data_IF_084874152285
#
_entry.id   IF_084874152285
#
_cell.length_a   1.000
_cell.length_b   1.000
_cell.length_c   1.000
_cell.angle_alpha   90.00
_cell.angle_beta   90.00
_cell.angle_gamma   90.00
#
_symmetry.space_group_name_H-M   'P 1'
#
loop_
_entity.id
_entity.type
_entity.pdbx_description
1 polymer ?
#
# COMPACT_ATOMS: atom_id res chain seq x y z
N UNK A 1 -20.43 -35.85 37.35
CA UNK A 1 -20.45 -35.26 37.85
C UNK A 1 -18.71 -34.32 37.51
N UNK A 2 -18.77 -33.80 36.33
CA UNK A 2 -17.65 -32.91 36.30
C UNK A 2 -18.02 -31.12 36.35
N UNK A 3 -17.79 -30.20 36.94
CA UNK A 3 -18.14 -29.04 36.40
C UNK A 3 -17.42 -28.67 35.76
N UNK A 4 -17.88 -28.04 34.03
CA UNK A 4 -16.88 -26.99 33.56
C UNK A 4 -16.97 -25.74 34.15
N UNK A 5 -15.36 -25.44 34.60
CA UNK A 5 -15.29 -24.18 34.45
C UNK A 5 -15.38 -23.23 33.35
N UNK A 6 -16.20 -22.25 33.86
CA UNK A 6 -16.51 -20.91 32.89
C UNK A 6 -15.21 -20.03 32.67
N UNK A 7 -14.45 -19.94 31.37
CA UNK A 7 -13.12 -18.89 31.44
C UNK A 7 -14.24 -17.36 31.35
N UNK A 8 -13.71 -16.80 32.54
CA UNK A 8 -14.20 -15.13 31.91
C UNK A 8 -13.42 -14.15 30.82
N UNK A 9 -14.58 -13.94 29.88
CA UNK A 9 -14.06 -13.64 28.74
C UNK A 9 -14.14 -11.94 29.12
N UNK A 10 -12.57 -11.68 29.24
CA UNK A 10 -12.09 -10.09 29.58
C UNK A 10 -12.52 -9.03 28.87
N UNK A 11 -13.31 -7.74 28.96
CA UNK A 11 -14.12 -6.88 28.22
C UNK A 11 -13.11 -5.94 27.52
N UNK A 12 -13.31 -6.13 26.56
CA UNK A 12 -12.24 -5.16 25.69
C UNK A 12 -12.14 -3.86 25.61
N UNK A 13 -11.17 -2.97 25.89
CA UNK A 13 -11.43 -1.55 26.20
C UNK A 13 -12.01 -0.96 25.07
N UNK A 14 -12.99 -0.26 25.99
CA UNK A 14 -14.04 0.78 25.25
C UNK A 14 -13.43 1.82 23.99
N UNK A 15 -12.94 2.10 22.83
CA UNK A 15 -12.51 3.19 22.34
C UNK A 15 -13.00 4.63 22.19
N UNK A 16 -12.74 5.08 22.97
CA UNK A 16 -13.43 6.61 23.47
C UNK A 16 -13.40 7.29 21.90
N UNK A 17 -14.27 7.79 20.79
CA UNK A 17 -14.00 8.93 20.10
C UNK A 17 -14.30 10.23 20.50
N UNK A 18 -12.89 10.90 20.79
CA UNK A 18 -13.31 12.58 21.08
C UNK A 18 -13.63 13.12 19.91
N UNK A 19 -14.93 13.35 19.59
CA UNK A 19 -15.26 14.96 18.71
C UNK A 19 -14.83 16.07 19.46
N UNK A 20 -13.55 16.52 18.96
CA UNK A 20 -13.14 17.49 19.35
C UNK A 20 -13.80 19.20 18.45
N UNK A 21 -14.30 20.06 19.01
CA UNK A 21 -15.91 20.80 18.58
C UNK A 21 -14.66 21.90 18.23
N UNK A 22 -15.18 22.80 17.01
CA UNK A 22 -14.61 24.03 16.38
C UNK A 22 -14.82 25.55 17.18
N UNK A 23 -13.86 25.76 17.16
CA UNK A 23 -14.16 27.35 16.68
C UNK A 23 -12.85 28.07 16.10
N UNK A 24 -13.48 29.12 15.29
CA UNK A 24 -12.64 29.70 14.10
C UNK A 24 -12.08 31.05 14.28
N UNK A 25 -11.54 31.36 13.69
CA UNK A 25 -11.13 32.54 13.07
C UNK A 25 -9.65 33.05 12.75
N UNK A 26 -9.14 33.11 11.83
CA UNK A 26 -8.75 34.47 11.29
C UNK A 26 -6.63 34.07 10.54
N UNK A 27 -6.90 34.78 9.62
CA UNK A 27 -5.57 35.57 9.07
C UNK A 27 -4.68 35.70 9.84
N UNK A 28 -3.05 35.74 9.40
CA UNK A 28 -1.74 36.22 8.82
C UNK A 28 -1.07 35.60 9.45
N UNK A 29 -0.34 34.93 8.95
CA UNK A 29 1.15 34.95 9.05
C UNK A 29 2.08 33.61 8.13
N UNK A 30 2.42 34.66 6.94
CA UNK A 30 3.10 33.71 6.14
C UNK A 30 4.64 33.74 6.89
N UNK A 31 5.49 32.49 6.98
CA UNK A 31 6.67 32.95 7.21
C UNK A 31 6.96 32.72 8.72
N UNK A 32 7.01 31.23 9.31
CA UNK A 32 7.79 30.46 10.18
C UNK A 32 6.66 29.54 11.08
N UNK A 33 6.18 28.58 10.23
CA UNK A 33 5.88 27.45 11.06
C UNK A 33 6.28 25.90 10.80
N UNK A 34 7.72 26.49 10.63
CA UNK A 34 8.63 24.81 10.73
C UNK A 34 8.44 24.59 11.92
N UNK A 35 7.48 23.29 11.95
CA UNK A 35 7.57 22.26 13.07
C UNK A 35 6.56 22.23 14.38
N UNK A 36 5.46 22.76 14.04
CA UNK A 36 4.28 22.41 15.76
C UNK A 36 3.73 21.00 15.84
N UNK A 37 3.85 20.70 14.64
CA UNK A 37 3.50 18.75 14.91
C UNK A 37 4.97 18.07 14.64
N UNK A 38 4.54 17.24 15.71
CA UNK A 38 5.21 15.63 15.63
C UNK A 38 5.18 15.05 13.90
N UNK A 39 6.80 15.39 13.07
CA UNK A 39 6.31 14.51 12.06
C UNK A 39 5.69 13.24 11.44
N UNK A 40 4.70 13.05 10.48
CA UNK A 40 4.23 11.84 10.19
C UNK A 40 5.43 10.63 10.43
N UNK A 41 4.61 9.85 11.02
CA UNK A 41 5.25 8.31 11.07
C UNK A 41 4.32 6.87 10.23
N UNK A 42 5.28 6.42 9.49
CA UNK A 42 4.66 5.51 8.91
C UNK A 42 5.52 4.21 9.24
N UNK A 43 4.73 3.08 9.84
CA UNK A 43 5.23 1.56 10.05
C UNK A 43 5.18 0.83 8.72
N UNK A 44 5.88 0.41 8.02
CA UNK A 44 5.94 -0.41 7.05
C UNK A 44 7.04 -1.19 6.67
N UNK A 45 6.86 -2.47 5.97
CA UNK A 45 7.71 -3.40 5.08
C UNK A 45 8.18 -2.74 3.97
N UNK A 46 9.59 -2.54 3.65
CA UNK A 46 9.52 -2.10 2.37
C UNK A 46 9.26 -2.59 1.01
N UNK A 47 9.18 -3.75 0.60
CA UNK A 47 8.32 -5.09 -0.07
C UNK A 47 6.74 -4.95 0.20
N UNK A 48 5.88 -4.75 1.10
CA UNK A 48 4.59 -4.67 1.26
C UNK A 48 3.82 -3.56 0.15
N UNK A 49 3.12 -4.07 -0.57
CA UNK A 49 2.13 -3.51 -1.47
C UNK A 49 1.27 -2.47 -0.88
N UNK A 50 0.78 -2.62 0.43
CA UNK A 50 -0.31 -2.12 0.85
C UNK A 50 0.65 -0.93 1.53
N UNK A 51 2.22 -1.15 2.12
CA UNK A 51 2.76 -0.16 2.54
C UNK A 51 3.24 1.03 1.46
N UNK A 52 3.69 0.45 0.12
CA UNK A 52 3.86 1.00 -1.08
C UNK A 52 3.03 2.19 -1.52
N UNK A 53 1.48 1.69 -1.67
CA UNK A 53 0.62 2.35 -1.73
C UNK A 53 0.41 3.66 -0.94
N UNK A 54 0.37 3.55 0.35
CA UNK A 54 0.47 4.71 1.19
C UNK A 54 1.99 5.71 1.17
N UNK A 55 3.03 4.86 0.88
CA UNK A 55 4.58 5.50 0.00
C UNK A 55 4.06 6.64 -0.70
N UNK A 56 3.10 6.01 -1.98
CA UNK A 56 3.14 6.73 -3.48
C UNK A 56 1.65 7.71 -3.00
N UNK A 57 0.81 7.39 -1.75
CA UNK A 57 -0.07 8.80 -1.91
C UNK A 57 0.51 9.62 -1.10
N UNK A 58 0.92 9.51 -0.15
CA UNK A 58 2.02 10.10 0.73
C UNK A 58 2.89 11.54 -0.18
N UNK A 59 4.33 10.24 -0.89
CA UNK A 59 4.98 11.23 -1.71
C UNK A 59 3.85 12.31 -2.93
N UNK A 60 2.75 11.78 -3.45
CA UNK A 60 2.28 12.55 -4.38
C UNK A 60 1.75 13.28 -4.10
N UNK A 61 1.29 13.88 -2.86
CA UNK A 61 0.77 14.80 -2.13
C UNK A 61 2.03 15.90 -1.18
N UNK A 62 2.94 15.40 -1.53
CA UNK A 62 4.27 16.01 -1.19
C UNK A 62 3.68 16.31 0.70
N UNK A 63 3.74 15.13 1.43
CA UNK A 63 3.18 14.82 2.26
C UNK A 63 4.74 13.86 3.40
N UNK A 64 5.57 14.93 3.89
CA UNK A 64 6.79 14.20 4.35
C UNK A 64 6.64 13.41 5.77
N UNK A 65 6.98 12.14 5.50
CA UNK A 65 6.94 10.97 6.40
C UNK A 65 7.95 10.63 6.88
N UNK A 66 8.61 10.01 7.96
CA UNK A 66 9.53 8.98 8.73
C UNK A 66 8.88 7.74 8.45
N UNK A 67 9.92 7.06 7.92
CA UNK A 67 9.68 5.57 7.82
C UNK A 67 9.84 4.45 8.98
N UNK A 68 9.28 4.16 9.32
CA UNK A 68 10.00 3.22 10.57
C UNK A 68 9.72 1.88 9.94
N UNK A 69 10.68 1.02 9.64
CA UNK A 69 9.81 -0.55 9.38
C UNK A 69 9.90 -1.46 10.76
N UNK A 70 8.77 -1.98 10.30
CA UNK A 70 7.85 -2.84 10.93
C UNK A 70 7.56 -4.60 10.69
N UNK A 71 8.27 -4.93 11.76
CA UNK A 71 8.36 -6.41 11.70
C UNK A 71 7.08 -7.48 12.30
N UNK A 72 5.85 -7.18 11.49
CA UNK A 72 4.52 -6.84 12.18
C UNK A 72 4.08 -8.27 12.45
N UNK A 73 5.26 -9.80 11.78
CA UNK A 73 5.20 -10.83 12.07
C UNK A 73 5.94 -11.33 13.44
N UNK A 74 6.91 -10.71 14.09
CA UNK A 74 7.23 -10.84 15.65
C UNK A 74 6.28 -10.22 16.73
N UNK A 75 5.07 -10.15 16.25
CA UNK A 75 3.82 -9.41 17.02
C UNK A 75 3.68 -8.88 18.34
N UNK A 76 4.89 -7.96 18.22
CA UNK A 76 5.09 -6.92 19.36
C UNK A 76 3.58 -6.31 19.64
N UNK A 77 3.76 -6.66 20.88
CA UNK A 77 2.48 -6.00 22.02
C UNK A 77 1.91 -4.51 21.55
N UNK A 78 3.38 -4.20 21.77
CA UNK A 78 3.02 -1.98 21.45
C UNK A 78 2.75 -1.83 20.07
N UNK A 79 3.15 -2.81 19.16
CA UNK A 79 2.54 -2.79 17.29
C UNK A 79 1.08 -3.45 17.44
N UNK A 80 0.87 -4.39 18.64
CA UNK A 80 -0.51 -5.18 18.29
C UNK A 80 -1.25 -3.75 18.95
N UNK A 81 -1.32 -3.05 20.28
CA UNK A 81 -1.94 -2.54 20.94
C UNK A 81 -2.10 -1.01 19.69
N UNK A 82 -1.15 -0.72 18.80
CA UNK A 82 -1.16 0.41 17.59
C UNK A 82 -2.15 -0.10 16.62
N UNK A 83 -1.85 -1.44 15.93
CA UNK A 83 -3.33 -2.16 15.43
C UNK A 83 -3.53 -3.53 15.26
N UNK A 84 -4.67 -3.78 16.41
CA UNK A 84 -4.95 -4.96 16.64
C UNK A 84 -5.12 -6.21 15.85
N UNK A 85 -5.21 -5.84 14.20
CA UNK A 85 -5.38 -6.26 13.21
C UNK A 85 -4.11 -7.21 12.51
N UNK A 86 -2.86 -6.67 13.74
CA UNK A 86 -1.23 -6.98 13.36
C UNK A 86 -0.80 -7.07 11.52
N UNK A 87 -1.24 -5.69 11.44
CA UNK A 87 -0.93 -5.59 9.83
C UNK A 87 -0.42 -4.29 9.99
N UNK A 88 0.86 -4.36 8.53
CA UNK A 88 1.34 -2.81 7.82
C UNK A 88 0.36 -2.36 6.60
N UNK A 89 0.11 -1.04 6.27
CA UNK A 89 0.85 -0.19 7.02
C UNK A 89 0.04 0.44 8.27
N UNK A 90 0.91 1.18 8.87
CA UNK A 90 0.30 2.16 10.04
C UNK A 90 0.60 3.56 10.05
N UNK A 91 -0.16 4.61 9.89
CA UNK A 91 -0.10 5.89 9.58
C UNK A 91 -0.06 6.80 11.07
N UNK A 92 0.86 7.27 11.95
CA UNK A 92 0.77 8.52 12.79
C UNK A 92 1.07 9.53 12.47
N UNK A 93 0.16 10.23 12.72
CA UNK A 93 -0.06 11.74 12.04
C UNK A 93 -1.10 12.70 12.84
N UNK A 94 -0.66 14.21 13.15
CA UNK A 94 -1.30 14.80 13.95
C UNK A 94 -1.73 14.04 15.31
N UNK A 95 -1.51 13.46 15.99
CA UNK A 95 -2.03 13.13 17.28
C UNK A 95 -2.53 11.49 17.07
N UNK A 96 -2.69 11.09 15.64
CA UNK A 96 -4.03 10.28 15.73
C UNK A 96 -2.80 8.44 14.97
N UNK A 97 -3.54 7.60 14.97
CA UNK A 97 -2.88 6.32 14.71
C UNK A 97 -3.73 5.59 13.97
N UNK A 98 -3.33 5.60 12.73
CA UNK A 98 -4.27 4.97 11.64
C UNK A 98 -3.88 4.05 10.86
N UNK A 99 -4.73 3.21 11.08
CA UNK A 99 -4.10 1.42 10.45
C UNK A 99 -4.70 1.20 8.76
N UNK A 100 -4.80 0.49 8.28
CA UNK A 100 -5.63 0.38 6.72
C UNK A 100 -5.07 0.96 6.07
N UNK A 101 -4.57 0.20 4.73
CA UNK A 101 -3.72 1.25 3.50
C UNK A 101 -5.03 2.07 2.89
N UNK A 102 -6.44 1.56 2.57
CA UNK A 102 -7.14 2.35 1.90
C UNK A 102 -7.69 3.11 2.72
N UNK A 103 -8.22 3.10 4.17
CA UNK A 103 -8.38 3.93 4.90
C UNK A 103 -7.48 4.72 5.16
N UNK A 104 -6.30 5.25 4.61
CA UNK A 104 -5.21 5.81 5.03
C UNK A 104 -5.09 6.78 3.77
N UNK A 105 -5.21 5.94 2.56
CA UNK A 105 -5.30 7.19 1.49
C UNK A 105 -6.61 7.67 1.22
N UNK A 106 -7.49 7.25 1.74
CA UNK A 106 -8.98 8.01 1.88
C UNK A 106 -8.92 9.23 2.37
N UNK A 107 -8.52 8.94 3.70
CA UNK A 107 -7.76 10.23 4.68
C UNK A 107 -7.27 11.24 4.11
N UNK A 108 -5.91 10.61 3.41
CA UNK A 108 -5.57 11.54 3.04
C UNK A 108 -5.67 12.08 1.50
N UNK A 109 -6.38 11.53 0.78
CA UNK A 109 -7.09 12.29 -0.36
C UNK A 109 -8.10 13.39 0.44
N UNK A 110 -8.69 13.16 1.55
CA UNK A 110 -10.10 14.25 2.15
C UNK A 110 -9.04 15.09 2.71
N UNK A 111 -8.35 15.05 3.42
CA UNK A 111 -7.44 16.10 4.40
C UNK A 111 -6.62 16.69 2.75
N UNK A 112 -6.03 16.53 2.01
CA UNK A 112 -5.16 16.44 1.25
C UNK A 112 -5.32 16.76 -0.48
N UNK A 113 -6.64 17.57 -0.70
CA UNK A 113 -7.58 17.13 -2.14
C UNK A 113 -6.19 17.23 -3.51
N UNK A 114 -5.65 18.02 -3.63
CA UNK A 114 -4.60 18.54 -4.86
C UNK A 114 -3.10 18.03 -4.20
N UNK A 115 -2.82 17.03 -5.37
CA UNK A 115 -3.52 16.85 -6.90
C UNK A 115 -4.56 15.48 -6.35
N UNK A 116 -5.93 15.30 -7.27
CA UNK A 116 -6.64 14.74 -6.69
C UNK A 116 -6.54 13.03 -7.45
N UNK A 117 -7.18 12.24 -6.18
CA UNK A 117 -6.45 10.55 -6.28
C UNK A 117 -7.77 9.86 -6.84
N UNK A 118 -8.85 10.75 -6.33
CA UNK A 118 -10.15 10.40 -6.15
C UNK A 118 -11.23 11.37 -7.36
N UNK A 119 -11.84 10.37 -7.97
CA UNK A 119 -13.00 11.38 -8.95
C UNK A 119 -13.73 12.11 -7.95
N UNK A 120 -14.86 12.95 -8.99
CA UNK A 120 -15.90 13.65 -8.05
C UNK A 120 -17.10 12.78 -8.00
N UNK A 121 -17.02 12.26 -9.10
CA UNK A 121 -18.95 11.55 -9.48
C UNK A 121 -18.68 10.28 -8.31
N UNK A 122 -20.00 9.96 -8.35
CA UNK A 122 -19.60 8.60 -7.44
C UNK A 122 -19.69 7.22 -8.17
N UNK A 123 -19.69 7.05 -9.34
CA UNK A 123 -20.12 6.10 -10.29
C UNK A 123 -17.48 6.12 -10.67
N UNK A 124 -16.99 7.06 -10.75
CA UNK A 124 -16.12 7.22 -10.51
C UNK A 124 -15.69 6.49 -9.43
N UNK A 125 -15.52 7.16 -8.34
CA UNK A 125 -15.08 7.19 -6.74
C UNK A 125 -15.93 5.41 -6.95
N UNK A 126 -16.78 4.82 -6.96
CA UNK A 126 -17.00 3.24 -7.22
C UNK A 126 -16.10 2.15 -7.74
N UNK A 127 -15.53 2.96 -9.27
CA UNK A 127 -14.69 2.33 -10.17
C UNK A 127 -13.21 2.03 -9.37
N UNK A 128 -13.01 3.31 -8.96
CA UNK A 128 -11.52 3.46 -8.53
C UNK A 128 -11.57 2.32 -6.85
N UNK A 129 -12.60 2.37 -5.99
CA UNK A 129 -12.31 1.48 -5.21
C UNK A 129 -12.51 0.59 -5.53
N UNK A 130 -13.73 -0.07 -6.48
CA UNK A 130 -13.60 -1.66 -6.83
C UNK A 130 -12.25 -2.22 -7.45
N UNK A 131 -11.25 -1.31 -8.11
CA UNK A 131 -10.35 -1.89 -9.04
C UNK A 131 -9.17 -2.00 -7.47
N UNK A 132 -8.99 -0.76 -6.77
CA UNK A 132 -8.28 -0.85 -5.20
C UNK A 132 -8.83 -2.31 -4.54
N UNK A 133 -10.26 -2.94 -4.45
CA UNK A 133 -10.01 -4.00 -4.53
C UNK A 133 -10.05 -5.22 -4.86
N UNK A 134 -9.64 -4.70 -6.32
CA UNK A 134 -9.18 -6.18 -7.39
C UNK A 134 -8.07 -6.13 -6.70
N UNK A 135 -6.85 -5.32 -6.83
CA UNK A 135 -5.46 -5.33 -5.95
C UNK A 135 -4.82 -5.73 -5.30
N UNK A 136 -5.61 -5.35 -3.99
CA UNK A 136 -5.89 -5.48 -2.61
C UNK A 136 -6.47 -6.55 -1.96
N UNK A 137 -7.55 -7.12 -2.93
CA UNK A 137 -7.37 -8.48 -2.54
C UNK A 137 -7.23 -9.57 -3.46
N UNK A 138 -8.25 -9.83 -4.46
CA UNK A 138 -7.95 -10.96 -5.49
C UNK A 138 -6.30 -10.87 -6.21
N UNK A 139 -5.74 -9.99 -6.79
CA UNK A 139 -4.17 -9.93 -7.11
C UNK A 139 -3.91 -10.06 -6.05
N UNK A 140 -3.88 -9.59 -5.15
CA UNK A 140 -2.95 -10.27 -3.59
C UNK A 140 -3.20 -11.77 -3.90
N UNK A 141 -4.58 -12.28 -2.96
CA UNK A 141 -4.56 -13.41 -2.91
C UNK A 141 -3.89 -14.24 -3.99
N UNK A 142 -4.11 -14.13 -5.35
CA UNK A 142 -3.84 -15.10 -6.50
C UNK A 142 -2.29 -15.23 -6.55
N UNK A 143 -1.75 -13.74 -7.27
CA UNK A 143 -0.62 -13.43 -6.98
C UNK A 143 0.46 -13.02 -5.81
N UNK A 144 0.43 -12.12 -4.75
CA UNK A 144 1.62 -11.43 -4.65
C UNK A 144 1.51 -12.21 -3.34
N UNK A 145 0.64 -12.70 -2.55
CA UNK A 145 1.08 -13.57 -1.61
C UNK A 145 1.52 -15.28 -1.57
N UNK A 146 1.21 -15.19 -2.93
CA UNK A 146 2.00 -16.61 -3.46
C UNK A 146 3.64 -16.08 -4.29
N UNK A 147 3.63 -15.25 -4.72
CA UNK A 147 5.31 -14.77 -5.78
C UNK A 147 5.98 -14.12 -4.58
N UNK A 148 5.62 -13.29 -3.91
CA UNK A 148 6.17 -12.34 -3.07
C UNK A 148 6.68 -13.11 -1.36
N UNK A 149 5.28 -13.40 -0.85
CA UNK A 149 5.62 -13.93 -0.15
C UNK A 149 6.43 -15.73 0.16
N UNK A 150 6.55 -16.10 -1.38
CA UNK A 150 7.14 -17.63 -0.97
C UNK A 150 8.79 -17.20 -1.43
N UNK A 151 9.13 -16.05 -2.41
CA UNK A 151 10.01 -15.82 -2.47
C UNK A 151 11.02 -14.96 -1.25
N UNK A 152 10.37 -14.37 -0.95
CA UNK A 152 11.03 -13.08 -0.10
C UNK A 152 10.44 -13.05 1.66
N UNK A 153 9.05 -13.53 1.53
CA UNK A 153 8.67 -12.93 3.28
C UNK A 153 8.91 -14.26 4.11
N UNK A 154 8.67 -15.39 3.48
CA UNK A 154 8.94 -16.55 3.61
C UNK A 154 10.32 -17.07 4.97
N UNK A 155 11.12 -16.10 3.79
CA UNK A 155 12.64 -16.22 4.18
C UNK A 155 13.55 -15.09 5.51
N UNK A 156 12.46 -14.20 5.42
CA UNK A 156 12.44 -12.95 6.21
C UNK A 156 11.93 -13.15 7.56
N UNK A 157 10.94 -13.90 7.71
CA UNK A 157 9.93 -14.59 8.48
C UNK A 157 10.58 -15.79 9.38
N UNK A 158 11.54 -16.50 8.39
CA UNK A 158 12.30 -17.87 8.99
C UNK A 158 11.18 -18.65 8.96
N UNK A 159 10.23 -18.87 7.80
CA UNK A 159 9.04 -19.93 7.99
C UNK A 159 9.44 -21.31 6.98
N UNK A 160 10.75 -21.34 6.38
CA UNK A 160 11.31 -22.15 5.59
C UNK A 160 11.36 -22.08 4.19
N UNK A 161 11.39 -23.23 3.15
CA UNK A 161 11.98 -22.87 1.64
C UNK A 161 10.42 -22.29 0.94
N UNK A 162 10.55 -21.76 0.01
CA UNK A 162 9.88 -21.17 -0.98
C UNK A 162 8.41 -23.11 -1.41
N UNK A 163 7.70 -22.84 -1.54
CA UNK A 163 6.72 -23.81 -1.79
C UNK A 163 6.59 -23.42 -3.52
N UNK A 164 6.76 -24.71 -4.57
CA UNK A 164 6.95 -24.31 -5.72
C UNK A 164 5.76 -24.15 -6.58
N UNK A 165 4.56 -25.24 -6.05
CA UNK A 165 3.33 -25.19 -6.51
C UNK A 165 2.57 -23.80 -6.43
N UNK A 166 3.19 -23.04 -5.38
CA UNK A 166 2.40 -21.46 -5.18
C UNK A 166 3.09 -20.87 -6.20
N UNK A 167 4.59 -21.15 -5.97
CA UNK A 167 5.21 -20.06 -7.26
C UNK A 167 5.07 -20.29 -8.21
N UNK A 168 4.51 -21.55 -8.77
CA UNK A 168 3.83 -21.72 -10.19
C UNK A 168 2.19 -21.62 -10.45
N UNK A 169 1.45 -21.22 -9.68
CA UNK A 169 0.35 -20.95 -9.29
C UNK A 169 0.31 -19.63 -9.50
N UNK A 170 0.93 -18.53 -8.97
CA UNK A 170 0.90 -17.12 -8.49
C UNK A 170 1.79 -16.55 -10.04
N UNK A 171 2.67 -17.87 -10.75
CA UNK A 171 3.06 -17.34 -12.37
C UNK A 171 2.06 -17.42 -13.70
N UNK A 172 1.46 -18.20 -12.77
CA UNK A 172 0.36 -18.51 -13.70
C UNK A 172 -1.01 -17.42 -13.67
N UNK A 173 -1.49 -17.28 -12.33
CA UNK A 173 -2.37 -16.35 -12.31
C UNK A 173 -2.03 -14.68 -12.54
N UNK A 174 -0.83 -14.37 -12.69
CA UNK A 174 -0.35 -12.91 -13.10
C UNK A 174 -0.94 -12.63 -14.65
N UNK A 175 -0.67 -13.67 -15.16
CA UNK A 175 -0.75 -13.64 -16.74
C UNK A 175 -2.09 -13.28 -16.81
N UNK A 176 -3.24 -13.86 -16.32
CA UNK A 176 -4.74 -13.13 -16.36
C UNK A 176 -4.73 -11.75 -15.99
N UNK A 177 -3.97 -11.36 -14.77
CA UNK A 177 -4.33 -10.15 -14.50
C UNK A 177 -3.90 -9.03 -15.20
N UNK A 178 -2.32 -9.19 -16.01
CA UNK A 178 -1.52 -8.43 -16.99
C UNK A 178 -2.87 -8.35 -18.10
N UNK A 179 -3.34 -9.69 -18.33
CA UNK A 179 -4.26 -9.50 -19.60
C UNK A 179 -5.51 -8.46 -19.64
N UNK A 180 -6.20 -8.32 -18.15
CA UNK A 180 -7.23 -7.40 -18.05
C UNK A 180 -6.64 -6.37 -17.46
N UNK A 181 -5.09 -6.19 -16.87
CA UNK A 181 -5.21 -4.82 -16.87
C UNK A 181 -4.93 -3.91 -18.28
N UNK A 182 -4.28 -4.69 -19.71
CA UNK A 182 -4.04 -4.31 -20.48
C UNK A 182 -5.66 -4.50 -20.81
N UNK A 183 -6.82 -4.64 -20.97
CA UNK A 183 -8.40 -4.54 -21.87
C UNK A 183 -8.65 -3.64 -21.21
N UNK A 184 -8.66 -2.93 -20.01
CA UNK A 184 -8.96 -1.88 -19.39
C UNK A 184 -8.17 -0.66 -19.54
N UNK A 185 -6.79 -0.53 -20.07
CA UNK A 185 -5.87 0.66 -20.87
C UNK A 185 -5.91 0.69 -22.29
N UNK A 186 -6.29 -0.31 -22.85
CA UNK A 186 -7.05 -0.09 -24.48
C UNK A 186 -8.29 0.88 -24.66
N UNK A 187 -8.88 0.64 -23.54
CA UNK A 187 -10.28 2.15 -23.67
C UNK A 187 -10.26 2.87 -22.35
N UNK A 188 -9.05 3.11 -21.82
CA UNK A 188 -8.76 4.17 -20.71
C UNK A 188 -7.19 4.93 -20.45
N UNK A 189 -7.40 5.93 -20.34
CA UNK A 189 -5.75 6.24 -19.73
C UNK A 189 -5.40 5.82 -18.73
N UNK A 190 -6.17 5.59 -17.59
CA UNK A 190 -5.52 5.17 -16.91
C UNK A 190 -6.79 3.75 -15.77
N UNK A 191 -5.83 2.72 -15.31
CA UNK A 191 -7.12 2.03 -14.82
C UNK A 191 -8.20 2.27 -14.56
N UNK A 192 -8.95 3.25 -13.64
CA UNK A 192 -10.14 3.38 -13.07
C UNK A 192 -10.68 4.66 -14.34
N UNK A 193 -10.26 4.96 -15.31
CA UNK A 193 -10.69 6.57 -15.69
C UNK A 193 -9.37 7.22 -17.00
N UNK A 194 -9.94 8.63 -16.93
CA UNK A 194 -9.29 9.60 -17.61
C UNK A 194 -8.03 10.21 -16.51
N UNK A 195 -7.88 10.10 -15.54
CA UNK A 195 -7.36 10.29 -14.60
C UNK A 195 -6.82 9.32 -14.11
N UNK A 196 -5.43 9.47 -13.22
CA UNK A 196 -4.62 9.13 -12.31
C UNK A 196 -5.17 8.47 -11.20
N UNK A 197 -5.08 7.62 -10.73
CA UNK A 197 -6.35 7.55 -9.31
C UNK A 197 -5.54 6.30 -7.92
N UNK A 198 -6.17 6.33 -6.80
CA UNK A 198 -5.65 5.32 -6.16
C UNK A 198 -5.60 4.00 -6.45
N UNK A 199 -6.18 3.62 -7.49
CA UNK A 199 -6.57 2.43 -7.89
C UNK A 199 -5.01 2.38 -9.28
N UNK A 200 -4.23 3.22 -9.51
CA UNK A 200 -3.12 3.33 -10.45
C UNK A 200 -1.93 3.16 -9.25
N UNK A 201 -2.24 3.42 -8.09
CA UNK A 201 -1.12 3.41 -7.23
C UNK A 201 -1.78 1.99 -6.61
N UNK A 202 -2.25 1.31 -6.05
CA UNK A 202 -2.75 -0.16 -5.71
C UNK A 202 -1.90 -0.88 -6.98
N UNK A 203 -2.59 -1.07 -8.02
CA UNK A 203 -1.74 -1.83 -8.78
C UNK A 203 -0.28 -1.26 -9.26
N UNK A 204 0.13 -0.35 -9.30
CA UNK A 204 2.09 -0.53 -9.67
C UNK A 204 2.52 -0.71 -7.99
N UNK A 205 1.80 -0.65 -7.05
CA UNK A 205 2.67 -1.00 -5.57
C UNK A 205 2.43 -2.45 -5.70
N UNK A 206 1.61 -3.57 -6.18
CA UNK A 206 1.66 -4.39 -6.19
C UNK A 206 3.24 -5.10 -7.77
N UNK A 207 2.89 -4.45 -8.30
CA UNK A 207 4.09 -4.94 -9.49
C UNK A 207 4.86 -4.41 -9.40
N UNK A 208 5.63 -3.55 -8.42
CA UNK A 208 6.90 -3.18 -8.44
C UNK A 208 7.03 -3.93 -7.25
N UNK A 209 6.58 -4.55 -6.16
CA UNK A 209 7.02 -5.54 -5.56
C UNK A 209 7.21 -7.05 -5.78
N UNK A 210 6.64 -7.26 -7.20
CA UNK A 210 6.94 -7.86 -7.99
C UNK A 210 7.66 -7.84 -8.81
N UNK A 211 8.00 -7.05 -9.08
CA UNK A 211 9.04 -6.68 -10.87
C UNK A 211 10.67 -6.46 -9.68
N UNK A 212 10.52 -6.36 -8.01
CA UNK A 212 12.05 -6.29 -7.67
C UNK A 212 12.37 -7.36 -7.53
N UNK A 213 11.69 -8.15 -7.98
CA UNK A 213 12.08 -10.14 -7.78
C UNK A 213 12.49 -10.77 -9.40
N UNK A 214 12.12 -9.75 -10.34
CA UNK A 214 11.67 -10.15 -11.51
C UNK A 214 10.53 -11.26 -12.03
N UNK A 215 9.34 -10.84 -11.27
CA UNK A 215 7.90 -12.39 -11.32
C UNK A 215 7.20 -11.42 -12.12
N UNK A 216 7.58 -10.17 -12.85
CA UNK A 216 6.67 -9.74 -14.11
C UNK A 216 7.02 -9.79 -15.62
N UNK A 217 6.26 -10.51 -16.24
CA UNK A 217 6.72 -10.84 -17.62
C UNK A 217 6.31 -9.38 -18.29
N UNK A 218 7.27 -8.30 -18.59
CA UNK A 218 6.92 -7.11 -19.31
C UNK A 218 7.03 -7.29 -20.73
N UNK A 219 7.20 -8.27 -21.07
CA UNK A 219 6.95 -8.59 -22.93
C UNK A 219 5.24 -8.86 -22.96
N UNK A 220 4.90 -9.20 -21.92
CA UNK A 220 3.31 -9.56 -22.27
C UNK A 220 2.31 -8.36 -22.62
N UNK A 221 2.60 -7.33 -22.15
CA UNK A 221 1.83 -6.45 -22.95
C UNK A 221 2.38 -4.82 -22.87
N UNK A 222 2.70 -4.25 -24.17
CA UNK A 222 3.53 -3.35 -24.03
C UNK A 222 2.25 -1.58 -23.72
N UNK A 223 1.39 -2.24 -23.37
CA UNK A 223 0.09 -0.80 -22.78
C UNK A 223 0.42 -1.24 -21.80
N UNK A 224 0.22 -2.23 -20.77
CA UNK A 224 0.41 -2.56 -19.44
C UNK A 224 2.14 -1.61 -18.96
N UNK A 225 2.84 -2.30 -19.96
CA UNK A 225 4.75 -1.91 -19.66
C UNK A 225 4.60 -0.19 -19.56
N UNK A 226 4.00 0.46 -20.93
CA UNK A 226 4.07 2.22 -20.84
C UNK A 226 3.54 2.80 -19.79
N UNK A 227 2.21 2.22 -19.37
CA UNK A 227 1.37 2.56 -18.00
C UNK A 227 2.10 2.49 -16.80
N UNK A 228 3.03 1.68 -16.79
CA UNK A 228 3.80 1.55 -15.49
C UNK A 228 5.21 2.38 -15.43
N UNK A 229 5.71 2.35 -16.36
CA UNK A 229 6.55 3.42 -16.92
C UNK A 229 6.22 5.01 -16.58
N UNK A 230 5.35 5.09 -17.20
CA UNK A 230 4.54 6.41 -16.35
C UNK A 230 4.52 6.83 -15.21
N UNK A 231 3.75 6.13 -14.61
CA UNK A 231 3.85 5.81 -12.83
C UNK A 231 5.18 5.46 -12.46
N UNK A 232 6.09 5.23 -12.79
CA UNK A 232 7.92 4.38 -12.06
C UNK A 232 8.51 5.74 -12.34
N UNK A 233 8.45 6.42 -13.54
CA UNK A 233 8.88 7.67 -13.39
C UNK A 233 8.77 9.04 -13.12
N UNK A 234 7.54 8.87 -11.99
CA UNK A 234 7.00 10.15 -10.70
C UNK A 234 8.12 10.00 -10.10
N UNK A 235 8.32 11.48 -9.85
CA UNK A 235 8.70 11.47 -8.11
C UNK A 235 8.74 10.91 -7.03
N UNK A 236 6.89 10.85 -6.82
CA UNK A 236 6.57 10.19 -5.87
C UNK A 236 7.11 8.44 -5.91
N UNK A 237 7.27 8.12 -7.27
CA UNK A 237 7.67 6.41 -7.03
C UNK A 237 9.92 6.34 -6.55
N UNK A 238 10.67 7.92 -6.47
CA UNK A 238 11.85 7.59 -6.19
C UNK A 238 11.91 6.59 -5.44
N UNK A 239 11.27 7.14 -3.98
CA UNK A 239 11.93 6.18 -2.40
C UNK A 239 11.29 4.49 -2.31
N UNK A 240 10.30 4.19 -3.63
CA UNK A 240 10.10 2.94 -3.72
C UNK A 240 11.58 2.13 -4.52
N UNK A 241 11.71 2.98 -5.47
CA UNK A 241 13.00 2.04 -6.54
C UNK A 241 14.03 2.27 -5.44
N UNK A 242 14.34 2.89 -4.15
CA UNK A 242 15.52 3.01 -3.70
C UNK A 242 15.03 1.95 -2.34
N UNK A 243 14.08 1.49 -2.65
CA UNK A 243 14.01 0.03 -1.11
C UNK A 243 14.88 -1.00 -1.78
N UNK A 244 16.16 -1.00 -0.67
CA UNK A 244 16.96 -2.53 -0.16
C UNK A 244 16.46 -3.67 0.58
N UNK A 245 15.73 -4.70 0.26
CA UNK A 245 15.84 -5.74 1.32
C UNK A 245 16.75 -6.32 1.61
N UNK A 246 17.73 -6.68 2.46
CA UNK A 246 18.77 -7.73 3.22
C UNK A 246 18.60 -8.81 2.50
N UNK A 247 19.83 -8.99 1.56
CA UNK A 247 19.66 -10.71 1.12
C UNK A 247 18.87 -11.00 0.30
N UNK A 248 18.29 -9.78 -0.88
CA UNK A 248 17.35 -9.77 -1.27
C UNK A 248 17.83 -8.79 -2.46
N UNK A 249 18.74 -8.56 -3.68
CA UNK A 249 19.26 -7.19 -4.43
C UNK A 249 17.91 -7.25 -5.34
N UNK A 250 17.65 -6.09 -5.66
CA UNK A 250 16.48 -5.98 -7.03
C UNK A 250 17.56 -6.70 -8.16
N UNK A 251 16.20 -6.83 -8.57
CA UNK A 251 16.44 -6.84 -10.02
C UNK A 251 17.38 -5.86 -11.36
N UNK A 252 18.51 -6.12 -11.77
CA UNK A 252 18.79 -5.21 -12.81
C UNK A 252 17.74 -4.21 -12.82
N UNK A 253 16.85 -4.81 -13.92
CA UNK A 253 15.96 -4.01 -14.75
C UNK A 253 15.35 -2.45 -13.49
N UNK A 254 14.93 -3.05 -12.02
CA UNK A 254 14.23 -2.46 -11.89
C UNK A 254 14.40 -0.89 -11.53
N UNK A 255 15.36 -0.40 -11.27
CA UNK A 255 15.61 0.70 -11.04
C UNK A 255 15.81 1.68 -12.73
N UNK A 256 15.77 0.70 -13.69
CA UNK A 256 15.83 1.53 -15.48
C UNK A 256 13.96 2.05 -15.14
N UNK A 257 14.40 3.16 -15.72
CA UNK A 257 12.98 4.07 -16.10
C UNK A 257 12.46 3.24 -17.49
N UNK A 258 12.74 3.32 -18.21
CA UNK A 258 13.17 2.97 -19.60
C UNK A 258 13.05 1.23 -19.94
N UNK A 259 12.77 0.31 -19.48
CA UNK A 259 13.35 -0.93 -18.82
C UNK A 259 12.51 -2.24 -19.92
#
# INVERSE_FOLDING_TARGET
MGRLRSAAMGALPVFRIELGGQAGHSELHTSLSKNLYPMARLYHVPLSPFCRKVRLVLAEKKIDVELIEERYWEADPDFLRRNPAGKVPILKMNGRTMPDSMAICEYLEEKNPTPPLMPQSAEGRYEVRRLVAWFDDKFHQEVTSKLLYERVNKKLMNQGYPDSRNVKEGAKAIKYHLDYMAWLLDHRRWLAGDSMSIADFAAASHLSALDYNSDVDWTRSDTVKDWYAKIKSRPAFRSILADQVPGFPPAKHYNDLDF
#
